data_IF_346130433591
#
_entry.id   IF_346130433591
#
_cell.length_a   1.000
_cell.length_b   1.000
_cell.length_c   1.000
_cell.angle_alpha   90.00
_cell.angle_beta   90.00
_cell.angle_gamma   90.00
#
_symmetry.space_group_name_H-M   'P 1'
#
loop_
_entity.id
_entity.type
_entity.pdbx_description
1 polymer ?
#
# COMPACT_ATOMS: atom_id res chain seq x y z
N UNK A 1 54.70 22.95 14.61
CA UNK A 1 54.29 23.12 13.25
C UNK A 1 53.08 23.59 12.91
N UNK A 2 53.90 25.14 12.68
CA UNK A 2 52.46 26.12 12.41
C UNK A 2 51.69 25.40 11.30
N UNK A 3 49.97 25.71 11.05
CA UNK A 3 49.86 24.96 9.97
C UNK A 3 49.52 26.32 9.09
N UNK A 4 49.72 26.71 7.39
CA UNK A 4 49.59 27.82 7.29
C UNK A 4 48.33 27.93 6.91
N UNK A 5 48.62 29.44 7.08
CA UNK A 5 47.30 30.06 7.24
C UNK A 5 46.00 30.08 5.88
N UNK A 6 46.71 30.09 4.80
CA UNK A 6 45.66 29.71 3.48
C UNK A 6 44.75 28.01 3.86
N UNK A 7 45.60 27.48 4.29
CA UNK A 7 45.08 26.03 4.84
C UNK A 7 43.81 26.36 5.02
N UNK A 8 44.14 27.01 6.57
CA UNK A 8 42.68 27.51 7.61
C UNK A 8 42.11 28.16 6.74
N UNK A 9 42.19 28.99 5.74
CA UNK A 9 41.39 29.84 5.10
C UNK A 9 40.53 28.99 4.12
N UNK A 10 41.08 27.44 3.10
CA UNK A 10 40.33 27.22 2.49
C UNK A 10 39.68 25.96 2.98
N UNK A 11 39.88 25.32 4.44
CA UNK A 11 39.02 24.41 5.56
C UNK A 11 37.63 25.57 5.79
N UNK A 12 38.37 26.72 6.44
CA UNK A 12 37.07 27.40 6.59
C UNK A 12 35.62 27.80 5.42
N UNK A 13 36.07 28.31 4.11
CA UNK A 13 35.59 28.15 3.17
C UNK A 13 34.63 26.71 2.53
N UNK A 14 35.24 25.66 2.80
CA UNK A 14 34.88 24.49 2.50
C UNK A 14 33.79 24.06 3.31
N UNK A 15 33.61 24.16 4.64
CA UNK A 15 32.92 24.30 5.56
C UNK A 15 31.92 24.83 5.70
N UNK A 16 31.89 26.50 5.15
CA UNK A 16 30.74 27.42 5.31
C UNK A 16 30.03 27.03 3.87
N UNK A 17 30.80 25.87 2.71
CA UNK A 17 30.01 25.88 1.83
C UNK A 17 29.07 24.86 1.61
N UNK A 18 29.21 23.50 2.60
CA UNK A 18 28.65 22.94 3.12
C UNK A 18 26.97 23.54 4.55
N UNK A 19 27.49 24.76 4.94
CA UNK A 19 26.29 25.48 5.45
C UNK A 19 25.04 25.53 4.35
N UNK A 20 24.38 25.11 3.17
CA UNK A 20 23.51 25.20 2.71
C UNK A 20 22.35 24.94 3.39
N UNK A 21 21.54 25.75 4.00
CA UNK A 21 20.55 25.59 4.84
C UNK A 21 19.80 24.66 4.01
N UNK A 22 19.57 23.68 4.15
CA UNK A 22 18.78 22.30 3.72
C UNK A 22 17.44 22.57 4.93
N UNK A 23 16.38 23.78 4.56
CA UNK A 23 15.29 23.29 4.72
C UNK A 23 14.94 22.22 5.11
N UNK A 24 14.70 21.44 6.05
CA UNK A 24 14.71 20.15 6.17
C UNK A 24 13.03 20.06 5.97
N UNK A 25 12.55 19.50 4.84
CA UNK A 25 11.29 19.41 4.66
C UNK A 25 10.04 18.67 5.47
N UNK A 26 9.83 19.53 6.07
CA UNK A 26 8.70 18.96 6.78
C UNK A 26 7.81 18.23 6.48
N UNK A 27 7.27 16.79 7.10
CA UNK A 27 6.91 15.76 6.36
C UNK A 27 5.16 16.36 7.07
N UNK A 28 4.10 16.10 5.96
CA UNK A 28 2.79 16.24 6.04
C UNK A 28 1.94 15.23 6.14
N UNK A 29 1.35 15.14 7.21
CA UNK A 29 0.86 13.70 7.60
C UNK A 29 -1.06 13.94 6.94
N UNK A 30 -1.22 13.29 6.45
CA UNK A 30 -3.04 12.82 5.18
C UNK A 30 -3.29 11.48 6.06
N UNK A 31 -4.85 11.90 6.52
CA UNK A 31 -5.44 10.87 6.69
C UNK A 31 -6.42 10.37 5.59
N UNK A 32 -6.38 9.39 5.17
CA UNK A 32 -7.71 8.39 4.11
C UNK A 32 -8.62 7.85 4.51
N UNK A 33 -9.67 8.08 4.55
CA UNK A 33 -10.78 6.85 4.79
C UNK A 33 -11.34 6.18 3.47
N UNK A 34 -11.66 4.91 3.12
CA UNK A 34 -12.26 4.55 2.04
C UNK A 34 -12.50 3.10 2.45
N UNK A 35 -13.52 2.53 1.07
CA UNK A 35 -13.70 0.85 0.69
C UNK A 35 -13.28 0.27 -0.39
N UNK A 36 -12.94 -0.48 -0.15
CA UNK A 36 -12.63 -1.79 -1.15
C UNK A 36 -13.50 -2.95 -1.34
N UNK A 37 -13.70 -2.79 -2.85
CA UNK A 37 -14.58 -3.79 -3.47
C UNK A 37 -14.25 -4.76 -4.01
N UNK A 38 -13.58 -5.91 -3.10
CA UNK A 38 -12.93 -7.46 -3.79
C UNK A 38 -13.87 -8.28 -4.56
N UNK A 39 -14.39 -8.82 -5.69
CA UNK A 39 -15.37 -9.27 -6.05
C UNK A 39 -14.51 -10.39 -7.29
N UNK A 40 -14.67 -11.73 -6.47
CA UNK A 40 -14.01 -12.68 -6.97
C UNK A 40 -14.44 -13.75 -8.16
N UNK A 41 -16.22 -13.49 -7.59
CA UNK A 41 -16.99 -14.57 -8.10
C UNK A 41 -18.19 -13.78 -9.06
N UNK A 42 -18.72 -14.02 -9.38
CA UNK A 42 -19.69 -13.52 -10.57
C UNK A 42 -19.04 -13.27 -12.25
N UNK A 43 -19.86 -12.92 -12.88
CA UNK A 43 -19.62 -13.29 -14.74
C UNK A 43 -18.80 -11.60 -14.44
N UNK A 44 -18.78 -10.40 -13.57
CA UNK A 44 -17.29 -9.54 -13.56
C UNK A 44 -16.65 -9.55 -11.99
N UNK A 45 -16.09 -10.35 -12.09
CA UNK A 45 -14.80 -10.41 -11.12
C UNK A 45 -13.57 -8.82 -10.96
N UNK A 46 -13.08 -8.29 -10.45
CA UNK A 46 -12.54 -7.95 -10.00
C UNK A 46 -10.86 -8.57 -9.65
N UNK A 47 -10.71 -9.24 -9.22
CA UNK A 47 -10.08 -10.52 -8.69
C UNK A 47 -10.15 -11.67 -9.57
N UNK A 48 -9.00 -12.18 -10.35
CA UNK A 48 -8.87 -13.04 -10.83
C UNK A 48 -7.54 -13.58 -10.45
N UNK A 49 -7.49 -15.28 -10.44
CA UNK A 49 -6.59 -16.19 -9.83
C UNK A 49 -6.06 -16.47 -11.77
N UNK A 50 -4.41 -16.55 -11.35
CA UNK A 50 -3.76 -16.58 -12.34
C UNK A 50 -2.53 -16.83 -12.19
N UNK A 51 -2.46 -17.98 -11.32
CA UNK A 51 -1.75 -18.91 -10.60
C UNK A 51 -2.37 -19.49 -9.52
N UNK A 52 -2.23 -20.70 -9.27
CA UNK A 52 -2.47 -21.97 -8.53
C UNK A 52 -1.49 -22.91 -7.98
N UNK A 53 -1.08 -23.44 -7.00
CA UNK A 53 -0.33 -24.54 -6.60
C UNK A 53 -0.65 -25.73 -7.91
N UNK A 54 0.48 -26.41 -8.25
CA UNK A 54 0.38 -27.69 -9.07
C UNK A 54 -0.32 -28.78 -8.04
N UNK A 55 -0.78 -29.37 -8.76
CA UNK A 55 -2.20 -30.68 -7.79
C UNK A 55 -1.70 -31.44 -7.20
N UNK A 56 -0.38 -31.69 -6.80
CA UNK A 56 0.39 -32.78 -5.83
C UNK A 56 0.25 -32.74 -4.85
N UNK A 57 -1.05 -31.92 -4.11
CA UNK A 57 -1.38 -31.45 -2.48
C UNK A 57 -2.35 -32.48 -2.13
N UNK A 58 -2.03 -33.57 -1.62
CA UNK A 58 -2.80 -34.85 -0.93
C UNK A 58 -3.46 -34.66 0.28
N UNK A 59 -3.08 -33.80 1.36
CA UNK A 59 -3.62 -32.87 2.32
C UNK A 59 -4.55 -32.52 2.53
N UNK A 60 -5.14 -32.84 3.88
CA UNK A 60 -6.29 -32.11 4.46
C UNK A 60 -6.94 -30.58 4.84
N UNK A 61 -5.42 -29.87 4.61
CA UNK A 61 -5.29 -28.18 5.10
C UNK A 61 -5.56 -27.41 4.17
N UNK A 62 -6.98 -26.75 4.09
CA UNK A 62 -7.07 -25.86 3.51
C UNK A 62 -6.36 -24.65 2.84
N UNK A 63 -5.45 -24.60 4.19
CA UNK A 63 -4.67 -23.57 3.61
C UNK A 63 -3.58 -23.86 2.93
N UNK A 64 -3.02 -24.84 3.19
CA UNK A 64 -1.83 -25.27 2.53
C UNK A 64 -1.84 -25.90 0.78
N UNK A 65 -3.26 -26.52 0.75
CA UNK A 65 -4.23 -26.14 -0.57
C UNK A 65 -4.00 -25.32 -1.43
N UNK A 66 -4.50 -24.01 -0.67
CA UNK A 66 -4.49 -23.20 -1.29
C UNK A 66 -2.98 -21.72 -1.83
N UNK A 67 -1.55 -22.13 -0.88
CA UNK A 67 -0.57 -21.90 -0.89
C UNK A 67 0.11 -21.58 -2.40
N UNK A 68 0.81 -20.75 -2.52
CA UNK A 68 0.75 -20.55 -4.24
C UNK A 68 0.34 -19.74 -5.04
N UNK A 69 -1.13 -19.63 -4.84
CA UNK A 69 -1.86 -19.06 -5.80
C UNK A 69 -1.83 -17.56 -5.56
N UNK A 70 -2.25 -17.01 -6.96
CA UNK A 70 -1.55 -15.72 -7.06
C UNK A 70 -2.63 -15.04 -7.91
N UNK A 71 -3.62 -13.73 -7.36
CA UNK A 71 -4.56 -13.20 -8.22
C UNK A 71 -3.84 -11.95 -8.71
N UNK A 72 -4.55 -11.28 -9.49
CA UNK A 72 -4.56 -10.02 -10.28
C UNK A 72 -5.88 -9.28 -9.77
N UNK A 73 -5.72 -8.20 -9.15
CA UNK A 73 -6.91 -7.30 -9.00
C UNK A 73 -7.01 -5.52 -9.34
N UNK A 74 -8.06 -5.59 -10.18
CA UNK A 74 -8.18 -3.59 -9.88
C UNK A 74 -9.75 -3.76 -9.44
N UNK A 75 -9.32 -3.14 -8.32
CA UNK A 75 -10.75 -3.32 -7.29
C UNK A 75 -11.48 -1.65 -7.13
N UNK A 76 -13.13 -1.45 -7.14
CA UNK A 76 -13.11 -0.25 -7.07
C UNK A 76 -12.81 0.36 -5.58
N UNK A 77 -12.62 1.84 -5.39
CA UNK A 77 -12.31 2.00 -4.22
C UNK A 77 -13.85 3.19 -3.93
N UNK A 78 -14.50 3.31 -2.87
CA UNK A 78 -15.64 3.56 -2.49
C UNK A 78 -15.92 4.40 -1.45
N UNK A 79 -16.25 6.02 -1.56
CA UNK A 79 -16.53 6.51 -0.08
C UNK A 79 -17.33 5.60 0.89
N UNK A 80 -18.62 4.87 0.79
CA UNK A 80 -19.07 4.47 1.78
C UNK A 80 -18.72 2.67 1.23
N UNK A 81 -19.20 1.70 1.81
CA UNK A 81 -18.98 0.33 1.67
C UNK A 81 -20.42 0.33 1.14
N UNK A 82 -21.47 1.14 0.64
CA UNK A 82 -22.17 0.74 -0.54
C UNK A 82 -21.85 0.66 -1.83
N UNK A 83 -21.82 -0.48 -2.65
CA UNK A 83 -20.73 -1.00 -4.23
C UNK A 83 -21.62 0.36 -5.02
N UNK A 84 -22.97 0.99 -4.97
CA UNK A 84 -23.50 2.17 -5.74
C UNK A 84 -22.56 3.27 -5.37
N UNK A 85 -21.91 3.35 -4.04
CA UNK A 85 -21.22 4.73 -3.82
C UNK A 85 -20.20 5.39 -5.02
N UNK A 86 -20.13 6.59 -4.46
CA UNK A 86 -19.51 7.46 -5.60
C UNK A 86 -17.97 6.58 -5.46
N UNK A 87 -17.00 6.46 -6.67
CA UNK A 87 -15.99 5.83 -7.06
C UNK A 87 -15.10 6.90 -7.07
N UNK A 88 -14.27 6.71 -5.72
CA UNK A 88 -12.58 7.48 -6.01
C UNK A 88 -11.87 7.18 -6.10
N UNK A 89 -11.74 6.10 -6.81
CA UNK A 89 -10.08 5.26 -6.99
C UNK A 89 -10.08 3.77 -7.76
N UNK A 90 -9.30 2.89 -7.71
CA UNK A 90 -8.78 2.33 -7.75
C UNK A 90 -7.52 1.36 -7.09
N UNK A 91 -8.04 -0.04 -6.43
CA UNK A 91 -6.52 -0.48 -5.79
C UNK A 91 -6.50 -2.00 -6.91
N UNK A 92 -5.34 -1.32 -7.53
CA UNK A 92 -4.67 -2.38 -8.51
C UNK A 92 -3.13 -3.15 -8.00
N UNK A 93 -3.30 -4.23 -8.44
CA UNK A 93 -2.23 -5.45 -8.46
C UNK A 93 -2.21 -6.42 -8.20
N UNK A 94 -1.11 -7.35 -7.11
CA UNK A 94 -1.57 -8.91 -6.80
C UNK A 94 -1.37 -8.93 -5.26
N UNK A 95 -2.20 -10.43 -5.10
CA UNK A 95 -2.08 -10.50 -3.85
C UNK A 95 -1.64 -12.47 -3.94
N UNK A 96 -0.81 -13.03 -3.09
CA UNK A 96 -0.68 -14.35 -3.12
C UNK A 96 -0.89 -14.88 -1.82
N UNK A 97 -1.59 -16.08 -1.93
CA UNK A 97 -1.31 -16.99 -0.56
C UNK A 97 0.21 -17.47 -0.23
N UNK A 98 0.67 -16.66 0.66
CA UNK A 98 1.75 -16.78 1.53
C UNK A 98 1.75 -17.63 2.54
N UNK A 99 0.90 -17.85 3.32
CA UNK A 99 0.86 -19.24 4.35
C UNK A 99 0.56 -20.66 4.10
N UNK A 100 1.13 -21.30 4.69
CA UNK A 100 1.67 -22.89 4.51
C UNK A 100 0.46 -23.40 5.43
N UNK A 101 0.98 -22.73 6.75
CA UNK A 101 -0.25 -23.67 7.73
C UNK A 101 -0.73 -22.21 8.84
N UNK A 102 -1.52 -22.86 9.96
CA UNK A 102 -2.46 -22.21 10.59
C UNK A 102 -2.66 -20.51 10.90
N UNK A 103 -2.86 -20.43 9.79
CA UNK A 103 -3.38 -18.87 9.19
C UNK A 103 -3.34 -18.51 7.76
N UNK A 104 -4.26 -17.85 7.49
CA UNK A 104 -4.35 -17.45 6.17
C UNK A 104 -4.35 -16.24 6.10
N UNK A 105 -3.06 -15.85 5.20
CA UNK A 105 -2.02 -14.52 5.18
C UNK A 105 -1.80 -14.29 3.91
N UNK A 106 -1.66 -13.33 3.18
CA UNK A 106 -1.66 -13.11 1.82
C UNK A 106 -0.28 -12.16 2.12
N UNK A 107 0.53 -12.32 0.98
CA UNK A 107 1.03 -11.03 0.73
C UNK A 107 0.14 -10.28 -0.34
N UNK A 108 0.47 -8.82 0.39
CA UNK A 108 -0.35 -7.81 -0.75
C UNK A 108 0.62 -7.11 -1.37
N UNK A 109 0.40 -6.86 -2.46
CA UNK A 109 1.70 -5.76 -3.21
C UNK A 109 0.51 -4.96 -4.31
N UNK A 110 -0.07 -4.00 -3.76
CA UNK A 110 -1.10 -3.16 -4.06
C UNK A 110 -0.48 -1.60 -4.31
N UNK A 111 -1.21 -1.08 -5.36
CA UNK A 111 -1.73 0.60 -5.74
C UNK A 111 -2.34 0.90 -5.59
N UNK A 112 -2.69 1.98 -4.77
CA UNK A 112 -4.15 2.33 -4.75
C UNK A 112 -3.95 3.81 -5.54
N UNK A 113 -4.83 4.42 -6.95
CA UNK A 113 -4.67 5.01 -6.98
C UNK A 113 -5.96 6.21 -7.41
N UNK A 114 -6.13 7.37 -6.82
CA UNK A 114 -7.00 8.10 -6.75
C UNK A 114 -7.48 8.62 -8.26
N UNK A 115 -9.04 8.88 -8.62
CA UNK A 115 -9.44 9.22 -9.63
C UNK A 115 -10.15 10.37 -10.11
N UNK A 116 -10.84 10.81 -8.75
CA UNK A 116 -11.41 12.32 -8.15
C UNK A 116 -11.23 12.70 -6.60
N UNK A 117 -11.57 13.44 -6.37
CA UNK A 117 -11.48 14.29 -5.15
C UNK A 117 -10.45 15.06 -5.18
N UNK A 118 -9.45 15.41 -3.91
CA UNK A 118 -8.24 16.14 -3.41
C UNK A 118 -7.00 15.43 -3.52
N UNK A 119 -7.30 14.31 -4.03
CA UNK A 119 -6.30 13.43 -4.48
C UNK A 119 -5.75 12.84 -5.62
N UNK A 120 -6.75 13.43 -6.63
CA UNK A 120 -6.75 12.86 -8.05
C UNK A 120 -5.19 12.76 -8.60
N UNK A 121 -5.24 11.82 -9.65
CA UNK A 121 -4.14 11.63 -10.03
C UNK A 121 -2.52 11.44 -9.17
N UNK A 122 -3.04 11.02 -8.41
CA UNK A 122 -2.00 10.78 -7.01
C UNK A 122 -2.17 9.19 -6.64
N UNK A 123 -1.01 8.77 -6.05
CA UNK A 123 -1.18 7.35 -5.36
C UNK A 123 -0.18 6.96 -4.84
N UNK A 124 -1.14 5.94 -3.59
CA UNK A 124 0.72 5.14 -2.98
C UNK A 124 -0.16 3.55 -2.94
N UNK A 125 1.10 2.69 -2.31
CA UNK A 125 1.43 1.67 -2.72
C UNK A 125 2.13 1.15 -1.57
N UNK A 126 1.44 -0.29 -1.07
CA UNK A 126 1.20 -0.74 -0.24
C UNK A 126 2.32 -1.93 -0.30
N UNK A 127 2.74 -2.58 0.53
CA UNK A 127 3.68 -4.28 0.03
C UNK A 127 3.85 -4.44 1.47
N UNK A 128 3.00 -5.61 2.24
CA UNK A 128 2.90 -6.46 3.32
C UNK A 128 2.19 -7.34 3.37
N UNK A 129 1.83 -8.33 4.52
CA UNK A 129 1.48 -9.15 4.88
C UNK A 129 0.11 -8.82 5.33
N UNK A 130 -0.82 -9.69 5.09
CA UNK A 130 -2.22 -9.55 5.38
C UNK A 130 -2.90 -10.75 5.93
N UNK A 131 -2.96 -11.01 7.35
CA UNK A 131 -3.61 -11.81 8.10
C UNK A 131 -5.03 -11.79 8.01
N UNK A 132 -5.83 -12.33 6.43
CA UNK A 132 -7.20 -11.47 6.23
C UNK A 132 -8.37 -11.56 7.59
N UNK A 133 -8.20 -13.09 8.36
CA UNK A 133 -9.02 -13.36 9.33
C UNK A 133 -9.08 -12.93 10.72
N UNK A 134 -7.68 -12.05 10.86
CA UNK A 134 -7.73 -10.79 11.90
C UNK A 134 -8.65 -9.68 12.01
N UNK A 135 -9.15 -9.47 12.69
CA UNK A 135 -10.27 -8.24 12.62
C UNK A 135 -9.54 -6.77 11.77
N UNK A 136 -8.29 -6.40 12.76
CA UNK A 136 -7.19 -5.68 12.19
C UNK A 136 -6.37 -5.76 11.39
N UNK A 137 -5.79 -5.74 10.15
CA UNK A 137 -4.75 -5.82 9.71
C UNK A 137 -3.98 -4.43 9.32
N UNK A 138 -2.62 -4.46 9.72
CA UNK A 138 -1.80 -3.12 9.57
C UNK A 138 -1.19 -3.64 8.64
N UNK A 139 -0.66 -2.72 7.40
CA UNK A 139 -0.60 -3.25 6.33
C UNK A 139 1.06 -1.80 6.23
N UNK A 140 2.23 -1.27 5.75
CA UNK A 140 3.32 -0.51 5.21
C UNK A 140 2.67 0.14 3.89
N UNK A 141 2.90 1.36 4.31
CA UNK A 141 2.91 2.08 2.94
C UNK A 141 4.43 2.50 2.48
N UNK A 142 4.68 1.81 1.24
CA UNK A 142 6.28 2.01 0.86
C UNK A 142 6.65 3.08 0.25
N UNK A 143 5.63 3.63 -0.63
CA UNK A 143 5.53 4.41 -1.61
C UNK A 143 4.54 5.63 -2.32
N UNK A 144 4.58 6.05 -3.14
CA UNK A 144 3.58 6.63 -3.59
C UNK A 144 4.07 7.88 -4.83
N UNK A 145 2.94 8.48 -5.33
CA UNK A 145 3.19 9.26 -6.93
C UNK A 145 2.50 10.33 -6.38
N UNK A 146 2.51 11.87 -7.22
CA UNK A 146 1.31 12.53 -7.36
C UNK A 146 1.96 13.28 -5.81
N UNK A 147 0.59 13.73 -5.24
CA UNK A 147 1.01 14.50 -4.04
C UNK A 147 1.47 13.67 -2.97
N UNK A 148 1.17 12.17 -2.79
CA UNK A 148 1.93 10.91 -1.85
C UNK A 148 3.48 10.89 -2.72
N UNK A 149 4.18 11.68 -3.32
CA UNK A 149 5.67 11.24 -3.39
C UNK A 149 6.47 11.26 -2.50
N UNK A 150 7.85 9.93 -2.37
CA UNK A 150 8.30 9.98 -1.17
C UNK A 150 7.36 9.78 0.54
N UNK A 151 6.42 9.07 -0.16
CA UNK A 151 5.14 8.84 1.12
C UNK A 151 5.87 7.22 1.70
N UNK A 152 5.41 7.23 3.18
CA UNK A 152 5.56 6.17 4.18
C UNK A 152 4.20 6.15 5.08
N UNK A 153 4.49 5.73 5.47
CA UNK A 153 3.27 5.25 6.33
C UNK A 153 2.36 4.13 6.64
N UNK A 154 1.05 3.77 6.92
CA UNK A 154 0.59 2.70 7.31
C UNK A 154 -1.01 2.79 6.87
N UNK A 155 -1.17 1.55 6.80
CA UNK A 155 -2.96 1.36 6.49
C UNK A 155 -3.59 0.28 7.58
N UNK A 156 -4.02 0.42 8.03
CA UNK A 156 -5.51 -0.31 9.06
C UNK A 156 -6.45 -0.77 7.87
N UNK A 157 -6.48 -2.33 7.86
CA UNK A 157 -7.91 -3.01 6.84
C UNK A 157 -8.65 -3.51 7.98
N UNK A 158 -9.90 -3.48 7.64
CA UNK A 158 -10.73 -4.35 8.08
C UNK A 158 -12.27 -4.79 7.08
N UNK A 159 -12.23 -5.94 7.57
CA UNK A 159 -13.56 -6.30 6.94
C UNK A 159 -14.78 -6.15 7.33
N UNK A 160 -15.10 -5.29 6.47
CA UNK A 160 -17.03 -4.96 6.40
C UNK A 160 -18.02 -5.84 6.22
N UNK A 161 -17.63 -6.83 5.17
CA UNK A 161 -18.85 -8.04 5.02
C UNK A 161 -17.78 -8.47 3.69
N UNK A 162 -18.11 -9.78 4.36
CA UNK A 162 -17.45 -11.22 2.80
C UNK A 162 -18.42 -12.12 3.07
N UNK A 163 -18.97 -12.12 1.58
CA UNK A 163 -20.38 -12.89 1.03
C UNK A 163 -19.14 -14.15 -0.06
N UNK A 164 -18.96 -15.72 0.27
CA UNK A 164 -18.19 -16.62 -0.06
C UNK A 164 -16.73 -16.20 -0.30
N UNK A 165 -15.93 -15.57 -1.04
CA UNK A 165 -15.05 -14.95 -1.20
C UNK A 165 -15.04 -13.28 -1.77
N UNK A 166 -16.30 -12.64 -2.18
CA UNK A 166 -16.51 -11.57 -2.67
C UNK A 166 -16.20 -10.36 -0.73
N UNK A 167 -15.73 -9.68 -0.51
CA UNK A 167 -15.48 -9.14 0.16
C UNK A 167 -15.54 -7.16 0.18
N UNK A 168 -16.54 -6.81 1.11
CA UNK A 168 -15.80 -5.46 1.58
C UNK A 168 -14.97 -5.10 2.54
N UNK A 169 -13.86 -4.49 2.14
CA UNK A 169 -12.49 -4.04 3.20
C UNK A 169 -12.85 -2.50 3.07
N UNK A 170 -12.89 -1.87 4.64
CA UNK A 170 -12.36 -0.58 4.56
C UNK A 170 -11.29 -0.21 5.24
N UNK A 171 -10.63 0.94 4.90
CA UNK A 171 -9.02 1.11 5.06
C UNK A 171 -9.92 2.39 5.78
N UNK A 172 -8.43 2.28 6.84
CA UNK A 172 -7.79 4.13 7.83
C UNK A 172 -6.45 4.07 7.23
N UNK A 173 -6.11 4.91 6.58
CA UNK A 173 -4.97 5.33 5.68
C UNK A 173 -4.07 6.52 6.34
N UNK A 174 -2.86 6.34 6.80
CA UNK A 174 -2.41 7.56 7.47
C UNK A 174 -0.89 7.87 6.88
N UNK A 175 -1.07 8.98 5.84
CA UNK A 175 0.22 9.07 4.98
C UNK A 175 1.12 9.98 5.43
N UNK A 176 2.30 9.82 5.54
CA UNK A 176 3.32 10.71 5.70
C UNK A 176 4.37 11.20 4.40
N UNK A 177 3.91 12.36 4.10
CA UNK A 177 4.44 12.72 2.49
C UNK A 177 5.11 14.43 2.62
N UNK A 178 5.91 14.54 1.96
CA UNK A 178 6.41 15.79 1.51
C UNK A 178 5.88 16.80 0.43
N UNK A 179 5.36 18.18 0.99
CA UNK A 179 4.85 18.62 -0.17
C UNK A 179 6.23 19.53 -1.23
N UNK A 180 6.35 17.92 -2.00
CA UNK A 180 7.62 18.44 -3.76
C UNK A 180 6.66 19.64 -4.05
N UNK A 181 6.84 21.21 -4.35
CA UNK A 181 6.68 21.40 -5.62
C UNK A 181 6.83 20.87 -6.81
N UNK A 182 6.24 20.44 -7.89
CA UNK A 182 6.61 19.37 -9.02
C UNK A 182 7.55 20.81 -9.77
#
# INVERSE_FOLDING_TARGET
MAVPSKLVLLIAVLVASCTTDTEALKPKKTHIQFYMHDIVGGPKPTAVQVARRLSNYTGSDPIAAMFGSVSVMDNPLTVTPNPNSTVIGRAQGIYAMASQHNEFSLLMTLTYGFISGPYNGSSFSVVGRNPVMNEVREMPIVGGTGIFRLARGYCFARTYSMYQMDAVIGYNVTILHYNGKA
#
